data_IF_984627425826
#
_entry.id   IF_984627425826
#
_cell.length_a   1.000
_cell.length_b   1.000
_cell.length_c   1.000
_cell.angle_alpha   90.00
_cell.angle_beta   90.00
_cell.angle_gamma   90.00
#
_symmetry.space_group_name_H-M   'P 1'
#
loop_
_entity.id
_entity.type
_entity.pdbx_description
1 polymer ?
#
# COMPACT_ATOMS: atom_id res chain seq x y z
N UNK A 1 -19.33 9.30 -22.37
CA UNK A 1 -17.79 9.11 -22.15
C UNK A 1 -17.70 8.45 -20.62
N UNK A 2 -18.28 7.62 -20.39
CA UNK A 2 -18.27 7.09 -19.21
C UNK A 2 -17.25 5.92 -19.13
N UNK A 3 -16.95 5.01 -20.20
CA UNK A 3 -15.68 4.53 -20.37
C UNK A 3 -14.52 4.83 -20.78
N UNK A 4 -14.13 5.78 -20.68
CA UNK A 4 -12.47 6.39 -20.65
C UNK A 4 -11.98 6.21 -19.78
N UNK A 5 -12.37 6.27 -18.35
CA UNK A 5 -11.85 6.34 -17.21
C UNK A 5 -11.85 4.32 -16.86
N UNK A 6 -12.82 3.72 -17.30
CA UNK A 6 -12.15 2.05 -16.87
C UNK A 6 -11.34 1.57 -18.29
N UNK A 7 -11.39 2.14 -19.34
CA UNK A 7 -10.53 2.10 -20.03
C UNK A 7 -8.63 2.17 -20.05
N UNK A 8 -8.58 3.80 -19.49
CA UNK A 8 -7.21 4.04 -18.60
C UNK A 8 -6.77 3.46 -16.97
N UNK A 9 -8.02 3.15 -16.36
CA UNK A 9 -7.54 2.14 -15.18
C UNK A 9 -7.38 0.53 -15.84
N UNK A 10 -7.52 -0.20 -17.07
CA UNK A 10 -7.58 -1.54 -17.53
C UNK A 10 -6.10 -0.98 -18.25
N UNK A 11 -5.69 -0.15 -18.75
CA UNK A 11 -4.07 -0.05 -19.57
C UNK A 11 -3.60 0.14 -18.40
N UNK A 12 -3.60 0.84 -17.36
CA UNK A 12 -2.16 1.26 -16.05
C UNK A 12 -2.26 -0.35 -15.54
N UNK A 13 -3.49 -1.53 -15.20
CA UNK A 13 -3.63 -2.28 -14.75
C UNK A 13 -2.59 -3.72 -15.15
N UNK A 14 -3.11 -3.42 -16.60
CA UNK A 14 -2.20 -4.73 -17.21
C UNK A 14 -0.57 -4.02 -17.40
N UNK A 15 -0.03 -2.50 -17.77
CA UNK A 15 1.25 -2.33 -17.72
C UNK A 15 2.02 -2.33 -16.46
N UNK A 16 1.18 -2.55 -15.16
CA UNK A 16 1.52 -3.01 -13.63
C UNK A 16 1.72 -4.27 -13.37
N UNK A 17 0.70 -5.10 -14.16
CA UNK A 17 0.56 -7.14 -14.02
C UNK A 17 2.26 -7.14 -14.48
N UNK A 18 2.32 -6.55 -15.42
CA UNK A 18 3.05 -6.85 -16.62
C UNK A 18 4.91 -6.74 -15.62
N UNK A 19 4.82 -5.66 -14.95
CA UNK A 19 5.85 -5.13 -14.28
C UNK A 19 6.34 -5.92 -12.88
N UNK A 20 4.68 -6.41 -12.21
CA UNK A 20 4.77 -7.73 -11.14
C UNK A 20 5.19 -8.89 -11.43
N UNK A 21 4.77 -9.50 -12.28
CA UNK A 21 5.48 -10.92 -13.24
C UNK A 21 6.99 -10.84 -13.54
N UNK A 22 7.28 -9.62 -14.29
CA UNK A 22 8.61 -9.56 -14.33
C UNK A 22 9.60 -9.56 -12.95
N UNK A 23 9.03 -8.84 -11.95
CA UNK A 23 9.45 -8.62 -10.88
C UNK A 23 9.42 -9.80 -10.09
N UNK A 24 9.16 -10.62 -10.22
CA UNK A 24 8.88 -12.26 -9.35
C UNK A 24 10.39 -12.91 -9.74
N UNK A 25 11.24 -12.92 -10.79
CA UNK A 25 12.40 -13.12 -11.58
C UNK A 25 13.26 -12.25 -11.58
N UNK A 26 13.23 -11.12 -11.79
CA UNK A 26 14.07 -10.50 -12.15
C UNK A 26 15.07 -10.11 -10.74
N UNK A 27 14.21 -9.75 -9.62
CA UNK A 27 15.40 -9.57 -8.58
C UNK A 27 16.16 -10.54 -8.26
N UNK A 28 15.45 -11.79 -8.16
CA UNK A 28 15.92 -13.04 -8.08
C UNK A 28 17.51 -13.18 -8.88
N UNK A 29 17.19 -13.26 -10.45
CA UNK A 29 18.45 -13.22 -10.87
C UNK A 29 19.33 -12.19 -11.08
N UNK A 30 19.29 -11.02 -11.30
CA UNK A 30 19.54 -9.73 -10.73
C UNK A 30 20.76 -10.29 -9.41
N UNK A 31 20.05 -10.46 -8.43
CA UNK A 31 20.82 -10.70 -6.96
C UNK A 31 21.96 -11.96 -7.15
N UNK A 32 21.21 -12.94 -8.01
CA UNK A 32 22.47 -14.35 -8.29
C UNK A 32 23.91 -13.77 -9.23
N UNK A 33 23.40 -12.83 -10.35
CA UNK A 33 24.30 -12.47 -11.20
C UNK A 33 25.29 -11.50 -10.58
N UNK A 34 24.49 -10.54 -9.66
CA UNK A 34 25.79 -9.31 -8.78
C UNK A 34 26.57 -10.46 -8.06
N UNK A 35 26.09 -11.48 -7.21
CA UNK A 35 26.44 -12.36 -6.15
C UNK A 35 27.82 -12.90 -7.21
N UNK A 36 27.57 -13.15 -8.49
CA UNK A 36 28.31 -13.85 -9.34
C UNK A 36 29.27 -13.04 -9.59
N UNK A 37 28.95 -11.81 -9.99
CA UNK A 37 30.16 -11.07 -10.87
C UNK A 37 30.84 -10.47 -9.82
N UNK A 38 30.20 -10.31 -8.71
CA UNK A 38 30.98 -9.01 -7.66
C UNK A 38 32.18 -10.21 -6.60
N UNK A 39 31.28 -11.51 -6.28
CA UNK A 39 31.80 -11.87 -4.58
C UNK A 39 31.56 -13.33 -5.41
N UNK A 40 32.77 -13.84 -6.21
CA UNK A 40 33.08 -15.11 -6.64
C UNK A 40 33.34 -15.73 -5.73
N UNK A 41 34.22 -16.05 -4.10
CA UNK A 41 34.61 -16.53 -3.42
C UNK A 41 33.68 -16.53 -2.22
N UNK A 42 32.63 -16.47 -2.88
CA UNK A 42 31.40 -16.28 -1.46
C UNK A 42 30.11 -17.41 -1.69
N UNK A 43 30.68 -18.52 -2.63
CA UNK A 43 29.88 -19.36 -2.94
C UNK A 43 29.81 -20.86 -1.59
N UNK A 44 29.36 -20.96 -0.78
CA UNK A 44 27.81 -21.27 -1.12
C UNK A 44 27.02 -19.71 0.43
N UNK A 45 25.82 -19.50 -0.24
CA UNK A 45 25.46 -18.03 0.74
C UNK A 45 25.27 -18.92 2.31
N UNK A 46 26.07 -18.29 3.34
CA UNK A 46 25.75 -18.43 4.51
C UNK A 46 24.06 -19.39 5.46
N UNK A 47 23.81 -20.28 5.67
CA UNK A 47 22.92 -20.74 6.09
C UNK A 47 21.30 -19.85 6.52
N UNK A 48 22.07 -18.12 6.93
CA UNK A 48 21.03 -17.28 7.40
C UNK A 48 20.71 -16.90 6.59
N UNK A 49 21.58 -16.25 5.51
CA UNK A 49 21.01 -15.56 4.02
C UNK A 49 20.13 -16.79 3.72
N UNK A 50 20.02 -17.78 3.30
CA UNK A 50 19.50 -18.79 2.73
C UNK A 50 17.93 -18.69 3.18
N UNK A 51 18.10 -18.73 4.42
CA UNK A 51 16.71 -18.84 5.47
C UNK A 51 16.18 -17.63 4.78
N UNK A 52 16.66 -16.28 5.13
CA UNK A 52 16.19 -15.17 4.68
C UNK A 52 15.39 -14.75 3.39
N UNK A 53 16.19 -15.46 2.50
CA UNK A 53 15.37 -15.41 0.64
C UNK A 53 14.43 -16.51 0.83
N UNK A 54 14.73 -17.08 1.70
CA UNK A 54 13.27 -18.84 1.46
C UNK A 54 12.11 -17.52 2.34
N UNK A 55 12.51 -16.89 3.26
CA UNK A 55 11.15 -16.49 4.13
C UNK A 55 10.59 -15.24 3.77
N UNK A 56 11.38 -14.24 3.07
CA UNK A 56 10.76 -13.37 2.31
C UNK A 56 10.15 -13.75 0.76
N UNK A 57 10.43 -14.75 0.15
CA UNK A 57 10.22 -15.68 -1.20
C UNK A 57 8.64 -15.82 -0.92
N UNK A 58 7.85 -15.99 0.01
CA UNK A 58 6.81 -16.42 0.13
C UNK A 58 5.34 -15.52 0.34
N UNK A 59 6.23 -14.20 1.52
CA UNK A 59 5.39 -13.19 1.44
C UNK A 59 5.05 -12.65 -0.15
N UNK A 60 6.39 -12.27 -0.88
CA UNK A 60 6.69 -11.79 -2.17
C UNK A 60 6.14 -12.47 -3.10
N UNK A 61 5.92 -13.89 -2.90
CA UNK A 61 4.87 -14.65 -4.21
C UNK A 61 3.99 -14.22 -3.62
N UNK A 62 3.03 -14.40 -2.64
CA UNK A 62 1.76 -14.16 -1.86
C UNK A 62 0.81 -12.89 -2.18
N UNK A 63 1.74 -11.87 -2.31
CA UNK A 63 1.62 -10.54 -2.58
C UNK A 63 1.25 -10.32 -3.86
N UNK A 64 2.42 -10.97 -4.37
CA UNK A 64 2.14 -10.66 -6.75
C UNK A 64 1.41 -11.39 -6.83
N UNK A 65 1.02 -12.69 -6.50
CA UNK A 65 -0.12 -13.44 -6.73
C UNK A 65 -1.57 -13.09 -6.56
N UNK A 66 -1.53 -12.15 -5.43
CA UNK A 66 -3.29 -11.05 -4.92
C UNK A 66 -2.85 -10.02 -5.94
N UNK A 67 -1.60 -8.84 -6.08
CA UNK A 67 -2.08 -8.07 -6.81
C UNK A 67 -2.39 -7.92 -8.07
N UNK A 68 -1.48 -9.11 -8.53
CA UNK A 68 -2.05 -10.32 -10.33
C UNK A 68 -3.09 -9.73 -10.46
N UNK A 69 -3.84 -10.82 -9.13
CA UNK A 69 -5.15 -11.73 -9.02
C UNK A 69 -6.17 -10.17 -9.35
N UNK A 70 -6.36 -9.17 -8.34
CA UNK A 70 -6.73 -7.90 -8.04
C UNK A 70 -6.89 -7.26 -9.86
N UNK A 71 -5.79 -7.11 -9.98
CA UNK A 71 -5.54 -6.14 -11.36
C UNK A 71 -5.38 -6.76 -12.57
N UNK A 72 -6.26 -8.22 -12.91
CA UNK A 72 -5.89 -8.83 -13.83
C UNK A 72 -7.22 -8.48 -14.74
N UNK A 73 -7.17 -7.77 -15.71
CA UNK A 73 -8.78 -7.39 -16.85
C UNK A 73 -9.31 -8.40 -17.50
N UNK A 74 -10.42 -8.61 -17.41
CA UNK A 74 -11.00 -9.51 -18.23
C UNK A 74 -11.57 -8.93 -19.06
N UNK A 75 -11.00 -9.24 -20.73
CA UNK A 75 -11.51 -8.89 -21.86
C UNK A 75 -12.38 -9.96 -22.49
N UNK A 76 -13.47 -10.13 -23.49
CA UNK A 76 -13.90 -10.96 -24.33
C UNK A 76 -13.46 -11.55 -24.89
N UNK A 77 -12.86 -12.73 -25.63
CA UNK A 77 -11.77 -13.33 -26.52
C UNK A 77 -12.22 -13.37 -27.56
N UNK A 78 -13.76 -12.96 -28.19
CA UNK A 78 -14.05 -13.02 -29.05
C UNK A 78 -14.54 -11.67 -29.85
N UNK A 79 -15.02 -10.42 -29.12
CA UNK A 79 -15.31 -9.19 -29.18
C UNK A 79 -13.68 -7.92 -29.11
N UNK A 80 -13.18 -8.93 -28.58
CA UNK A 80 -12.06 -7.84 -27.30
C UNK A 80 -12.32 -6.24 -26.57
N UNK A 81 -13.78 -6.88 -26.01
CA UNK A 81 -14.67 -5.61 -25.91
C UNK A 81 -13.69 -5.94 -24.22
N UNK A 82 -13.76 -5.13 -23.38
CA UNK A 82 -13.45 -4.92 -21.87
C UNK A 82 -14.63 -4.76 -21.19
N UNK A 83 -14.40 -6.08 -20.15
CA UNK A 83 -15.77 -6.78 -19.78
C UNK A 83 -15.24 -6.69 -18.16
N UNK A 84 -14.31 -6.21 -17.63
CA UNK A 84 -13.64 -6.07 -16.45
C UNK A 84 -12.56 -5.35 -16.15
N UNK A 85 -12.20 -4.35 -15.62
CA UNK A 85 -11.01 -3.50 -15.48
C UNK A 85 -10.31 -3.83 -14.38
N UNK A 86 -10.75 -4.61 -13.50
CA UNK A 86 -9.90 -5.28 -12.48
C UNK A 86 -10.44 -4.18 -10.97
N UNK A 87 -9.93 -4.56 -10.32
CA UNK A 87 -9.40 -3.29 -9.01
C UNK A 87 -8.23 -2.34 -9.49
N UNK A 88 -8.35 -1.00 -9.28
CA UNK A 88 -7.04 -0.18 -9.52
C UNK A 88 -5.89 -0.51 -8.49
N UNK A 89 -5.08 -1.01 -9.34
CA UNK A 89 -3.87 -0.98 -8.49
C UNK A 89 -3.08 0.49 -7.69
N UNK A 90 -3.39 1.01 -8.29
CA UNK A 90 -2.72 2.37 -7.94
C UNK A 90 -3.96 3.36 -6.85
N UNK A 91 -4.72 2.54 -6.77
CA UNK A 91 -5.25 2.78 -5.27
C UNK A 91 -4.39 3.53 -3.80
N UNK A 92 -4.67 4.33 -3.13
CA UNK A 92 -3.93 4.51 -1.78
C UNK A 92 -4.84 3.35 -1.18
N UNK A 93 -4.12 2.85 0.34
CA UNK A 93 -4.28 2.22 0.53
C UNK A 93 -3.97 0.71 0.64
N UNK A 94 -4.40 -0.40 1.15
CA UNK A 94 -3.66 -1.76 1.04
C UNK A 94 -2.95 -2.18 -0.28
N UNK A 95 -3.09 -1.63 -1.15
CA UNK A 95 -2.35 -1.39 -2.86
C UNK A 95 -1.13 -0.77 -2.60
N UNK A 96 -1.39 0.29 -2.33
CA UNK A 96 0.20 0.75 -1.99
C UNK A 96 1.05 -0.41 -1.01
N UNK A 97 0.52 -0.29 -0.05
CA UNK A 97 1.32 -0.93 1.09
C UNK A 97 2.16 -2.48 0.53
N UNK A 98 1.17 -3.00 -0.25
CA UNK A 98 1.98 -4.01 -0.73
C UNK A 98 2.81 -3.70 -1.94
N UNK A 99 2.62 -2.95 -2.67
CA UNK A 99 3.58 -2.34 -3.64
C UNK A 99 4.91 -2.21 -2.87
N UNK A 100 4.92 -1.26 -1.56
CA UNK A 100 6.08 -1.00 -0.91
C UNK A 100 6.56 -2.25 -0.22
N UNK A 101 6.07 -3.17 -0.01
CA UNK A 101 6.78 -4.34 0.74
C UNK A 101 7.52 -5.00 -0.92
N UNK A 102 6.62 -5.02 -2.01
CA UNK A 102 7.18 -5.86 -3.30
C UNK A 102 8.63 -4.78 -3.39
N UNK A 103 8.74 -3.72 -3.59
CA UNK A 103 9.84 -3.04 -3.79
C UNK A 103 11.14 -3.15 -2.88
N UNK A 104 10.28 -3.02 -1.88
CA UNK A 104 11.60 -3.24 -0.36
C UNK A 104 12.03 -4.77 -0.58
N UNK A 105 10.79 -5.53 -1.04
CA UNK A 105 11.80 -6.69 -0.86
C UNK A 105 12.89 -6.98 -2.05
N UNK A 106 12.41 -6.37 -3.17
CA UNK A 106 13.47 -6.85 -4.67
C UNK A 106 14.65 -6.02 -4.21
N UNK A 107 14.67 -4.63 -3.99
CA UNK A 107 15.44 -3.90 -3.05
C UNK A 107 16.51 -4.69 -2.48
N UNK A 108 16.09 -5.43 -1.28
CA UNK A 108 16.76 -6.31 -0.09
C UNK A 108 17.04 -7.15 -1.11
N UNK A 109 16.52 -8.19 -1.69
CA UNK A 109 16.81 -9.15 -2.50
C UNK A 109 18.40 -8.54 -3.61
N UNK A 110 18.23 -7.79 -4.60
CA UNK A 110 19.32 -7.47 -5.31
C UNK A 110 20.87 -6.47 -4.63
N UNK A 111 20.24 -5.78 -3.62
CA UNK A 111 21.04 -5.19 -2.53
C UNK A 111 21.50 -5.61 -2.10
N UNK A 112 21.56 -6.94 -1.44
CA UNK A 112 22.03 -8.17 -1.13
C UNK A 112 22.71 -8.72 -1.54
N UNK A 113 22.67 -9.20 -2.68
CA UNK A 113 23.51 -9.67 -4.29
C UNK A 113 24.97 -8.90 -4.05
N UNK A 114 24.35 -7.29 -4.23
CA UNK A 114 25.53 -6.27 -4.34
C UNK A 114 26.71 -6.28 -3.28
N UNK A 115 25.85 -5.93 -2.03
CA UNK A 115 26.31 -4.94 -0.97
C UNK A 115 26.34 -5.77 0.26
N UNK A 116 26.13 -7.39 0.11
CA UNK A 116 26.39 -8.58 1.18
C UNK A 116 25.27 -8.38 2.05
N UNK A 117 25.35 -9.15 3.00
CA UNK A 117 23.84 -10.03 3.67
C UNK A 117 23.87 -8.71 4.92
N UNK A 118 24.69 -7.26 5.25
CA UNK A 118 24.17 -6.43 5.82
C UNK A 118 23.34 -5.67 5.30
N UNK A 119 22.55 -5.35 4.03
CA UNK A 119 21.84 -5.00 3.34
C UNK A 119 20.40 -5.19 4.04
N UNK A 120 20.42 -6.71 4.73
CA UNK A 120 18.82 -7.43 5.40
C UNK A 120 18.44 -6.38 6.10
N UNK A 121 19.06 -5.27 7.25
CA UNK A 121 19.06 -4.88 7.83
C UNK A 121 17.58 -3.41 7.59
N UNK A 122 17.59 -3.34 6.46
CA UNK A 122 16.57 -2.54 5.28
C UNK A 122 15.48 -2.92 5.74
N UNK A 123 15.31 -4.66 5.39
CA UNK A 123 14.27 -4.95 6.09
C UNK A 123 13.40 -5.06 6.64
N UNK A 124 14.25 -4.55 7.92
CA UNK A 124 13.94 -4.36 9.40
C UNK A 124 12.95 -3.71 9.35
N UNK A 125 13.12 -2.22 8.58
CA UNK A 125 11.91 -0.96 8.24
C UNK A 125 10.67 -1.58 8.07
N UNK A 126 10.26 -2.80 7.51
CA UNK A 126 8.84 -3.30 7.63
C UNK A 126 8.02 -3.10 8.50
N UNK A 127 8.41 -4.35 9.39
CA UNK A 127 8.01 -4.38 10.42
C UNK A 127 8.14 -3.67 11.52
N UNK A 128 9.32 -2.73 11.78
CA UNK A 128 8.94 -1.43 12.30
C UNK A 128 7.89 -0.52 12.15
N UNK A 129 7.82 0.09 10.85
CA UNK A 129 6.59 0.22 10.56
C UNK A 129 5.27 0.18 10.87
N UNK A 130 5.11 -1.01 10.31
CA UNK A 130 3.87 -1.98 10.43
C UNK A 130 3.65 -2.13 12.28
N UNK A 131 4.49 -1.95 12.96
CA UNK A 131 4.58 -1.89 14.72
C UNK A 131 4.15 -0.25 14.80
N UNK A 132 4.15 0.13 14.27
CA UNK A 132 4.54 1.96 14.61
C UNK A 132 3.19 2.58 14.83
N UNK A 133 2.75 1.80 13.26
CA UNK A 133 1.28 1.87 12.51
C UNK A 133 -0.14 1.54 13.64
N UNK A 134 0.40 -0.14 13.91
CA UNK A 134 -0.35 -0.85 14.87
C UNK A 134 -0.34 -0.25 15.97
N UNK A 135 0.48 0.34 16.53
CA UNK A 135 0.77 1.24 17.98
C UNK A 135 -0.49 2.22 18.07
N UNK A 136 0.25 3.28 16.95
CA UNK A 136 -0.87 4.65 16.91
C UNK A 136 -2.63 4.28 16.55
N UNK A 137 -2.58 3.19 15.48
CA UNK A 137 -4.23 2.74 15.22
C UNK A 137 -4.84 2.43 15.92
N UNK A 138 -4.29 1.12 16.78
CA UNK A 138 -4.97 0.11 18.11
C UNK A 138 -4.67 0.20 19.04
N UNK A 139 -3.52 0.16 19.58
CA UNK A 139 -3.21 0.76 21.24
C UNK A 139 -3.44 1.85 21.74
N UNK A 140 -2.75 3.14 21.37
CA UNK A 140 -3.04 4.34 21.13
C UNK A 140 -4.49 5.05 21.53
N UNK A 141 -5.55 4.15 20.49
CA UNK A 141 -6.58 4.64 21.24
C UNK A 141 -7.54 4.06 22.48
N UNK A 142 -6.73 3.07 22.33
CA UNK A 142 -7.65 1.90 23.76
C UNK A 142 -6.84 2.23 25.03
N UNK A 143 -5.35 2.38 24.81
CA UNK A 143 -4.56 2.95 26.06
C UNK A 143 -4.76 4.08 26.57
N UNK A 144 -4.58 5.77 25.71
CA UNK A 144 -4.52 6.74 25.94
C UNK A 144 -5.69 7.66 26.47
N UNK A 145 -6.95 7.03 26.11
CA UNK A 145 -8.49 7.07 26.22
C UNK A 145 -8.92 8.44 25.38
N UNK A 146 -10.09 8.14 24.61
CA UNK A 146 -10.85 9.25 24.37
C UNK A 146 -10.38 10.66 23.73
N UNK A 147 -9.22 11.20 23.71
CA UNK A 147 -8.73 12.60 23.42
C UNK A 147 -7.66 13.16 22.67
N UNK A 148 -7.00 11.62 21.96
CA UNK A 148 -6.20 12.09 20.36
C UNK A 148 -6.49 11.35 19.55
N UNK A 149 -7.25 12.14 18.75
CA UNK A 149 -7.77 11.96 17.80
C UNK A 149 -6.21 13.01 16.69
N UNK A 150 -5.34 11.52 16.44
CA UNK A 150 -4.01 11.82 15.99
C UNK A 150 -4.49 11.06 14.60
N UNK A 151 -5.15 11.64 13.66
CA UNK A 151 -5.07 12.00 12.12
C UNK A 151 -4.80 11.67 11.63
N UNK A 152 -4.16 9.92 11.47
CA UNK A 152 -3.25 9.60 10.06
C UNK A 152 -4.01 9.84 9.21
N UNK A 153 -4.12 10.81 8.41
CA UNK A 153 -4.62 11.18 6.84
C UNK A 153 -3.27 11.22 6.51
N UNK A 154 -2.80 10.09 5.51
CA UNK A 154 -1.87 9.79 4.62
C UNK A 154 -2.72 10.19 3.12
N UNK A 155 -2.34 11.33 3.33
CA UNK A 155 -1.99 12.23 1.89
C UNK A 155 -2.82 13.21 1.47
N UNK A 156 -3.43 14.47 1.71
CA UNK A 156 -3.44 15.60 1.14
C UNK A 156 -2.99 16.50 1.50
N UNK A 157 -2.40 17.62 0.48
CA UNK A 157 -1.51 18.66 0.42
C UNK A 157 -2.56 19.66 1.07
N UNK A 158 -2.19 20.78 1.29
CA UNK A 158 -2.74 21.61 2.58
C UNK A 158 -3.81 22.35 1.73
N UNK A 159 -4.55 22.40 2.32
CA UNK A 159 -5.42 23.20 2.27
C UNK A 159 -7.47 23.71 3.09
N UNK A 160 -7.19 24.46 3.94
CA UNK A 160 -8.40 24.28 4.52
C UNK A 160 -8.85 23.61 5.81
N UNK A 161 -8.89 23.74 6.75
CA UNK A 161 -9.86 23.83 7.95
C UNK A 161 -11.47 23.24 7.28
N UNK A 162 -12.09 22.20 7.43
CA UNK A 162 -13.03 21.87 7.96
C UNK A 162 -13.64 20.23 8.97
N UNK A 163 -13.53 20.34 10.02
CA UNK A 163 -13.73 19.62 10.96
C UNK A 163 -15.17 19.06 10.40
N UNK A 164 -15.12 17.43 10.21
CA UNK A 164 -16.59 16.25 10.52
C UNK A 164 -16.96 16.84 11.19
N UNK A 165 -18.03 17.84 11.03
CA UNK A 165 -19.41 17.85 12.08
C UNK A 165 -20.03 16.56 11.19
N UNK A 166 -20.81 16.25 12.48
CA UNK A 166 -21.66 14.86 11.88
C UNK A 166 -23.22 15.62 11.35
N UNK A 167 -23.27 14.74 10.12
CA UNK A 167 -24.67 15.73 9.54
C UNK A 167 -26.04 16.18 9.93
N UNK A 168 -25.69 15.74 11.24
CA UNK A 168 -26.72 16.33 12.15
C UNK A 168 -26.25 17.76 12.89
N UNK A 169 -24.84 17.94 13.23
CA UNK A 169 -24.85 18.87 13.90
C UNK A 169 -24.29 20.32 12.29
N UNK A 170 -24.72 19.82 11.12
CA UNK A 170 -24.68 20.65 9.96
C UNK A 170 -25.77 21.04 9.57
N UNK A 171 -26.98 19.84 9.68
CA UNK A 171 -28.31 20.08 10.00
C UNK A 171 -28.52 21.32 11.23
N UNK A 172 -28.43 21.13 12.47
CA UNK A 172 -28.41 22.09 13.46
C UNK A 172 -27.83 23.29 13.05
N UNK A 173 -26.75 23.52 12.45
CA UNK A 173 -26.03 24.50 11.94
C UNK A 173 -27.03 25.81 10.73
N UNK A 174 -27.39 24.75 9.79
CA UNK A 174 -28.09 25.77 8.88
C UNK A 174 -29.25 25.83 9.41
N UNK A 175 -30.29 25.65 10.48
CA UNK A 175 -31.26 25.51 11.05
C UNK A 175 -31.06 27.18 12.08
N UNK A 176 -30.00 27.20 12.74
CA UNK A 176 -29.53 28.66 13.72
C UNK A 176 -29.00 29.34 12.73
N UNK A 177 -29.07 29.26 11.20
CA UNK A 177 -28.67 30.44 10.59
C UNK A 177 -29.96 30.55 10.03
N UNK A 178 -30.58 29.92 9.62
CA UNK A 178 -32.47 30.15 9.42
C UNK A 178 -32.68 31.09 10.20
N UNK A 179 -32.63 31.23 11.86
CA UNK A 179 -33.00 31.72 12.63
C UNK A 179 -34.50 31.18 13.40
N UNK A 180 -34.60 30.40 13.45
CA UNK A 180 -35.71 29.13 13.87
C UNK A 180 -35.42 29.36 15.15
N UNK A 181 -36.98 30.06 15.42
CA UNK A 181 -36.99 30.41 17.26
C UNK A 181 -36.97 29.29 18.03
N UNK A 182 -37.15 27.89 17.69
CA UNK A 182 -36.83 26.73 18.60
C UNK A 182 -35.53 26.30 19.09
N UNK A 183 -34.71 26.80 18.70
CA UNK A 183 -33.24 26.23 18.46
C UNK A 183 -32.56 27.16 19.75
N UNK A 184 -32.73 28.77 19.64
CA UNK A 184 -32.59 29.52 20.89
C UNK A 184 -32.93 29.32 22.05
N UNK A 185 -34.01 28.56 22.35
CA UNK A 185 -34.69 28.41 23.98
C UNK A 185 -33.49 27.59 24.18
N UNK A 186 -32.97 26.49 24.09
CA UNK A 186 -31.94 25.40 24.77
C UNK A 186 -30.54 25.98 25.38
N UNK A 187 -30.34 27.40 24.92
CA UNK A 187 -29.10 27.56 24.73
C UNK A 187 -28.70 28.46 26.64
N UNK A 188 -29.86 28.46 27.25
CA UNK A 188 -29.39 29.05 28.26
C UNK A 188 -30.12 28.43 29.78
N UNK A 189 -29.14 27.68 29.93
CA UNK A 189 -28.98 27.27 31.67
C UNK A 189 -27.59 27.09 32.05
#
# INVERSE_FOLDING_TARGET
>A
MANASAKRIASQNEATVKKIRLGLFLPTILSFLLRLLLRRDSLPPSKGSLTLYLGTFFPMFFLSKYLTQIGTTRRDPTTGTLISYGEDLNQPGLTEWAFDVLYITWACQVGSGAFGEWFWWLYTVIPLYAIYKLWVSVISPFVIGRGSSSQTDSNSKPNTEENGTSKRQEKLRKRSERGDPRVRVQARK
#
